data_IF_335033107003
#
_entry.id   IF_335033107003
#
_cell.length_a   1.000
_cell.length_b   1.000
_cell.length_c   1.000
_cell.angle_alpha   90.00
_cell.angle_beta   90.00
_cell.angle_gamma   90.00
#
_symmetry.space_group_name_H-M   'P 1'
#
loop_
_entity.id
_entity.type
_entity.pdbx_description
1 polymer ?
#
# COMPACT_ATOMS: atom_id res chain seq x y z
N UNK A 1 -17.58 48.22 -26.32
CA UNK A 1 -16.79 46.97 -26.04
C UNK A 1 -17.32 46.16 -25.05
N UNK A 2 -18.10 45.19 -25.67
CA UNK A 2 -18.99 43.98 -24.04
C UNK A 2 -17.21 43.50 -23.76
N UNK A 3 -16.89 43.06 -22.71
CA UNK A 3 -15.70 42.05 -22.04
C UNK A 3 -16.94 41.01 -21.53
N UNK A 4 -16.76 39.51 -22.68
CA UNK A 4 -16.86 38.20 -22.39
C UNK A 4 -16.76 38.12 -21.26
N UNK A 5 -17.59 37.98 -20.14
CA UNK A 5 -17.52 37.17 -19.00
C UNK A 5 -16.85 36.08 -18.99
N UNK A 6 -16.07 35.44 -18.86
CA UNK A 6 -15.22 34.28 -18.79
C UNK A 6 -16.38 33.28 -17.38
N UNK A 7 -17.14 32.56 -18.01
CA UNK A 7 -18.01 31.75 -16.79
C UNK A 7 -16.84 31.37 -15.55
N UNK A 8 -16.96 31.12 -14.58
CA UNK A 8 -15.69 30.73 -13.41
C UNK A 8 -15.99 29.27 -13.63
N UNK A 9 -15.22 28.65 -13.71
CA UNK A 9 -14.63 27.22 -13.36
C UNK A 9 -15.24 26.50 -12.60
N UNK A 10 -16.88 26.66 -12.08
CA UNK A 10 -17.34 26.13 -10.91
C UNK A 10 -17.16 24.50 -10.81
N UNK A 11 -16.23 23.61 -10.27
CA UNK A 11 -16.67 22.02 -10.21
C UNK A 11 -17.94 21.91 -10.42
N UNK A 12 -18.42 21.25 -11.24
CA UNK A 12 -19.85 20.89 -11.54
C UNK A 12 -20.10 19.53 -10.31
N UNK A 13 -20.89 20.29 -9.41
CA UNK A 13 -21.38 19.47 -7.89
C UNK A 13 -22.15 18.78 -8.80
N UNK A 14 -21.96 17.05 -8.57
CA UNK A 14 -23.75 16.19 -9.38
C UNK A 14 -24.31 17.13 -8.71
N UNK A 15 -25.46 17.28 -9.00
CA UNK A 15 -26.86 16.80 -8.72
C UNK A 15 -27.22 15.43 -8.24
N UNK A 16 -27.44 15.32 -6.63
CA UNK A 16 -27.72 14.44 -5.92
C UNK A 16 -28.87 13.08 -6.90
N UNK A 17 -29.00 13.01 -7.87
CA UNK A 17 -30.15 12.83 -8.75
C UNK A 17 -29.81 10.99 -9.81
N UNK A 18 -28.28 11.28 -9.28
CA UNK A 18 -27.43 9.89 -9.96
C UNK A 18 -26.65 9.31 -8.39
N UNK A 19 -27.81 9.10 -7.17
CA UNK A 19 -27.82 8.07 -6.08
C UNK A 19 -26.22 7.92 -5.82
N UNK A 20 -25.02 8.39 -5.89
CA UNK A 20 -24.08 8.02 -5.41
C UNK A 20 -22.63 9.57 -4.97
N UNK A 21 -22.21 9.20 -4.03
CA UNK A 21 -21.06 10.38 -3.55
C UNK A 21 -19.86 10.76 -4.64
N UNK A 22 -19.37 11.72 -4.78
CA UNK A 22 -18.00 12.07 -5.50
C UNK A 22 -17.04 11.30 -5.12
N UNK A 23 -16.11 10.85 -6.31
CA UNK A 23 -14.89 10.75 -6.26
C UNK A 23 -14.15 11.68 -5.17
N UNK A 24 -13.79 12.82 -5.13
CA UNK A 24 -13.80 13.73 -4.47
C UNK A 24 -14.09 14.14 -2.61
N UNK A 25 -15.07 13.29 -2.64
CA UNK A 25 -15.56 13.62 -1.33
C UNK A 25 -15.43 11.93 -0.68
N UNK A 26 -15.65 10.95 -1.32
CA UNK A 26 -15.25 9.54 -1.01
C UNK A 26 -13.97 9.81 -0.79
N UNK A 27 -12.82 10.10 -1.55
CA UNK A 27 -11.73 9.97 -0.95
C UNK A 27 -11.34 10.78 0.41
N UNK A 28 -11.90 11.64 0.22
CA UNK A 28 -11.74 12.89 1.80
C UNK A 28 -12.29 11.89 3.08
N UNK A 29 -13.53 10.95 2.55
CA UNK A 29 -13.98 10.28 4.07
C UNK A 29 -12.96 8.66 4.11
N UNK A 30 -12.41 8.59 3.39
CA UNK A 30 -11.84 7.55 3.53
C UNK A 30 -10.55 7.58 4.11
N UNK A 31 -9.43 9.04 3.74
CA UNK A 31 -8.15 9.70 4.08
C UNK A 31 -8.56 9.91 6.03
N UNK A 32 -9.51 10.32 6.12
CA UNK A 32 -10.43 10.42 7.78
C UNK A 32 -10.18 9.15 8.66
N UNK A 33 -10.49 7.95 7.85
CA UNK A 33 -11.06 6.65 8.33
C UNK A 33 -9.83 5.99 8.84
N UNK A 34 -9.52 5.75 9.75
CA UNK A 34 -8.24 5.20 10.02
C UNK A 34 -7.95 3.88 9.83
N UNK A 35 -8.45 3.14 9.35
CA UNK A 35 -8.73 1.78 8.87
C UNK A 35 -9.08 2.11 7.47
N UNK A 36 -9.46 2.86 6.62
CA UNK A 36 -9.12 2.86 5.13
C UNK A 36 -8.36 4.11 4.78
N UNK A 37 -7.77 4.81 5.13
CA UNK A 37 -6.26 5.73 5.19
C UNK A 37 -5.13 4.88 4.86
N UNK A 38 -4.59 4.03 5.92
CA UNK A 38 -3.56 2.83 4.95
C UNK A 38 -4.09 1.90 3.80
N UNK A 39 -5.41 1.69 3.14
CA UNK A 39 -5.86 0.83 2.59
C UNK A 39 -5.82 1.44 0.90
N UNK A 40 -6.29 2.97 1.56
CA UNK A 40 -5.92 3.78 0.27
C UNK A 40 -4.34 3.99 -0.15
N UNK A 41 -3.64 4.18 0.60
CA UNK A 41 -2.07 4.69 0.23
C UNK A 41 -1.83 3.35 -0.34
N UNK A 42 -2.16 2.09 0.43
CA UNK A 42 -1.97 0.97 -0.37
C UNK A 42 -2.53 0.70 -1.53
N UNK A 43 -3.32 0.90 -2.13
CA UNK A 43 -4.06 1.30 -3.48
C UNK A 43 -3.37 2.12 -4.44
N UNK A 44 -3.25 3.51 -4.06
CA UNK A 44 -2.45 4.28 -5.03
C UNK A 44 -1.16 3.42 -5.13
N UNK A 45 -0.23 2.82 -4.59
CA UNK A 45 1.23 1.89 -4.76
C UNK A 45 1.11 0.83 -5.65
N UNK A 46 -0.33 -0.03 -5.12
CA UNK A 46 -0.18 -1.49 -5.91
C UNK A 46 -0.70 -1.35 -6.90
N UNK A 47 -1.45 -0.20 -7.03
CA UNK A 47 -2.65 -0.14 -8.59
C UNK A 47 -1.90 0.86 -9.70
N UNK A 48 -0.54 1.65 -9.23
CA UNK A 48 -0.11 2.24 -10.18
C UNK A 48 0.38 1.87 -11.64
N UNK A 49 0.69 0.53 -12.19
CA UNK A 49 0.61 0.25 -13.59
C UNK A 49 -0.64 -0.43 -14.26
N UNK A 50 -2.06 -0.06 -13.42
CA UNK A 50 -3.58 -0.30 -13.76
C UNK A 50 -3.72 1.28 -14.17
N UNK A 51 -3.48 2.38 -12.83
CA UNK A 51 -3.37 3.73 -13.43
C UNK A 51 -3.20 4.46 -15.13
N UNK A 52 -2.00 4.25 -15.19
CA UNK A 52 -1.35 3.94 -16.34
C UNK A 52 -1.44 2.81 -17.78
N UNK A 53 -2.63 2.16 -17.56
CA UNK A 53 -3.74 1.36 -18.36
C UNK A 53 -2.75 0.03 -18.97
N UNK A 54 -1.57 -0.36 -17.73
CA UNK A 54 -0.42 -1.65 -18.26
C UNK A 54 -1.38 -2.58 -17.74
N UNK A 55 -1.45 -3.06 -16.85
CA UNK A 55 -2.37 -3.98 -16.42
C UNK A 55 -2.44 -4.17 -14.82
N UNK A 56 -2.74 -5.08 -14.49
CA UNK A 56 -4.08 -5.52 -13.33
C UNK A 56 -3.34 -6.47 -12.65
N UNK A 57 -2.12 -5.90 -11.29
CA UNK A 57 -1.38 -7.16 -10.79
C UNK A 57 -2.33 -7.95 -10.36
N UNK A 58 -1.61 -8.88 -9.41
CA UNK A 58 -2.14 -9.51 -8.32
C UNK A 58 -2.30 -9.05 -7.03
N UNK A 59 -1.31 -8.24 -6.72
CA UNK A 59 -1.28 -7.55 -5.69
C UNK A 59 -2.56 -5.72 -5.70
N UNK A 60 -2.32 -5.27 -6.77
CA UNK A 60 -3.33 -4.43 -6.94
C UNK A 60 -4.82 -5.67 -6.76
N UNK A 61 -5.33 -5.91 -7.21
CA UNK A 61 -6.53 -6.58 -7.62
C UNK A 61 -7.05 -7.35 -5.74
N UNK A 62 -5.97 -7.78 -5.37
CA UNK A 62 -6.08 -8.29 -3.79
C UNK A 62 -6.59 -6.66 -3.21
N UNK A 63 -6.05 -5.87 -3.11
CA UNK A 63 -5.85 -4.66 -2.39
C UNK A 63 -7.29 -3.81 -3.31
N UNK A 64 -7.80 -3.75 -3.96
CA UNK A 64 -9.16 -3.77 -4.19
C UNK A 64 -9.96 -4.66 -3.70
N UNK A 65 -9.58 -5.71 -3.81
CA UNK A 65 -10.93 -6.62 -2.50
C UNK A 65 -11.31 -6.40 -1.74
N UNK A 66 -9.62 -5.90 -0.84
CA UNK A 66 -9.52 -6.08 0.73
C UNK A 66 -10.14 -4.64 1.08
N UNK A 67 -10.12 -3.23 -0.22
CA UNK A 67 -10.68 -2.20 -0.16
C UNK A 67 -12.20 -2.20 0.18
N UNK A 68 -12.77 -3.11 -0.47
CA UNK A 68 -14.47 -3.15 -0.62
C UNK A 68 -14.80 -3.80 0.86
N UNK A 69 -14.26 -4.36 1.65
CA UNK A 69 -14.08 -4.84 3.04
C UNK A 69 -14.66 -3.42 4.20
N UNK A 70 -13.86 -2.52 3.68
CA UNK A 70 -14.29 -1.22 4.19
C UNK A 70 -15.28 -0.45 3.75
N UNK A 71 -16.01 0.56 4.81
CA UNK A 71 -17.50 0.91 4.95
C UNK A 71 -16.82 2.69 3.30
N UNK A 72 -15.82 2.80 3.86
CA UNK A 72 -15.43 4.03 3.05
C UNK A 72 -14.78 3.78 1.76
N UNK A 73 -14.19 2.65 1.97
CA UNK A 73 -13.47 1.64 0.99
C UNK A 73 -14.39 1.52 -0.25
N UNK A 74 -15.18 0.90 -0.08
CA UNK A 74 -16.70 0.59 -0.99
C UNK A 74 -17.11 2.21 -1.70
N UNK A 75 -17.21 2.91 -1.09
CA UNK A 75 -17.65 4.58 -1.05
C UNK A 75 -16.77 4.84 -2.67
N UNK A 76 -15.67 4.40 -2.24
CA UNK A 76 -14.29 5.17 -2.82
C UNK A 76 -14.45 4.07 -4.21
N UNK A 77 -14.97 3.20 -4.61
CA UNK A 77 -14.91 1.87 -5.66
C UNK A 77 -15.84 2.93 -6.41
N UNK A 78 -17.21 2.85 -5.76
CA UNK A 78 -18.28 2.97 -6.30
C UNK A 78 -18.48 4.58 -6.44
N UNK A 79 -17.86 5.45 -6.38
CA UNK A 79 -18.14 6.98 -6.37
C UNK A 79 -18.17 7.60 -7.63
N UNK A 80 -18.88 8.59 -8.22
CA UNK A 80 -18.98 9.61 -9.03
C UNK A 80 -17.62 10.61 -9.78
N UNK A 81 -16.87 10.46 -10.76
CA UNK A 81 -16.22 10.75 -11.10
C UNK A 81 -16.35 13.03 -10.90
N UNK A 82 -16.01 13.17 -10.26
CA UNK A 82 -16.14 14.84 -9.95
C UNK A 82 -14.89 15.96 -9.79
N UNK A 83 -14.50 16.76 -9.63
CA UNK A 83 -13.53 17.53 -9.04
C UNK A 83 -12.36 17.98 -10.54
N UNK A 84 -11.75 18.71 -9.91
CA UNK A 84 -10.48 18.76 -11.00
C UNK A 84 -9.89 17.30 -11.51
N UNK A 85 -9.79 16.10 -10.99
CA UNK A 85 -9.35 15.14 -10.84
C UNK A 85 -10.29 14.18 -12.25
N UNK A 86 -11.14 14.31 -12.88
CA UNK A 86 -12.05 13.94 -13.01
C UNK A 86 -11.61 13.02 -14.63
N UNK A 87 -11.24 13.93 -15.10
CA UNK A 87 -10.27 13.07 -16.25
C UNK A 87 -9.49 11.94 -16.10
N UNK A 88 -8.88 12.34 -14.67
CA UNK A 88 -7.95 10.98 -14.68
C UNK A 88 -8.52 9.99 -13.64
N UNK A 89 -9.43 10.08 -13.06
CA UNK A 89 -10.92 9.12 -12.27
C UNK A 89 -11.05 8.42 -13.68
N UNK A 90 -11.92 9.05 -14.70
CA UNK A 90 -12.53 8.53 -15.62
C UNK A 90 -11.38 7.60 -16.47
N UNK A 91 -10.44 7.40 -16.77
CA UNK A 91 -9.12 6.65 -17.03
C UNK A 91 -9.24 5.36 -16.20
N UNK A 92 -9.26 5.69 -14.96
CA UNK A 92 -8.89 4.69 -13.60
C UNK A 92 -10.09 3.67 -13.60
N UNK A 93 -11.13 4.07 -14.09
CA UNK A 93 -12.26 3.33 -13.45
C UNK A 93 -12.58 2.54 -14.75
N UNK A 94 -11.78 3.42 -16.47
CA UNK A 94 -12.23 2.86 -17.59
C UNK A 94 -10.91 1.48 -16.89
N UNK A 95 -9.97 1.44 -17.02
CA UNK A 95 -8.87 1.07 -16.75
C UNK A 95 -8.67 -0.23 -15.52
N UNK A 96 -9.83 0.18 -14.69
CA UNK A 96 -9.74 -0.79 -13.56
C UNK A 96 -11.07 -2.17 -14.36
N UNK A 97 -11.68 -1.28 -14.85
CA UNK A 97 -13.21 -2.64 -15.56
C UNK A 97 -12.78 -3.13 -16.56
N UNK A 98 -12.10 -2.56 -17.57
CA UNK A 98 -10.95 -3.08 -18.59
C UNK A 98 -9.97 -4.55 -18.28
N UNK A 99 -9.38 -3.94 -16.89
CA UNK A 99 -7.77 -4.63 -16.86
C UNK A 99 -8.11 -5.67 -16.12
N UNK A 100 -9.04 -5.41 -15.07
CA UNK A 100 -9.25 -6.24 -13.34
C UNK A 100 -10.36 -6.71 -13.92
N UNK A 101 -11.28 -6.68 -14.43
CA UNK A 101 -13.07 -7.55 -14.86
C UNK A 101 -13.09 -7.58 -16.47
N UNK A 102 -12.39 -7.45 -17.40
CA UNK A 102 -12.36 -7.86 -18.38
C UNK A 102 -12.49 -9.09 -19.17
N UNK A 103 -12.62 -9.93 -19.71
CA UNK A 103 -12.90 -11.11 -20.14
C UNK A 103 -11.68 -11.69 -19.71
N UNK A 104 -12.16 -12.70 -18.74
CA UNK A 104 -10.93 -14.08 -18.20
C UNK A 104 -10.19 -14.78 -19.10
N UNK A 105 -8.73 -13.70 -19.69
CA UNK A 105 -7.74 -14.87 -20.46
C UNK A 105 -6.64 -14.49 -19.32
N UNK A 106 -6.44 -16.07 -18.45
CA UNK A 106 -5.47 -16.38 -18.27
C UNK A 106 -4.00 -15.63 -17.83
N UNK A 107 -4.01 -14.38 -17.27
CA UNK A 107 -2.89 -14.20 -16.47
C UNK A 107 -2.70 -15.47 -15.39
N UNK A 108 -2.26 -16.66 -16.06
CA UNK A 108 -1.46 -18.13 -15.14
C UNK A 108 -0.88 -16.95 -14.38
N UNK A 109 -1.53 -17.67 -13.09
CA UNK A 109 -0.51 -17.85 -11.81
C UNK A 109 0.49 -18.35 -12.15
N UNK A 110 1.94 -17.35 -13.05
CA UNK A 110 3.13 -18.06 -12.65
C UNK A 110 3.58 -17.10 -10.94
N UNK A 111 3.83 -18.40 -10.05
CA UNK A 111 4.57 -18.47 -9.58
C UNK A 111 5.70 -19.51 -9.38
N UNK A 112 6.28 -19.78 -10.39
CA UNK A 112 7.43 -20.08 -10.61
C UNK A 112 8.34 -20.24 -11.99
N UNK A 113 9.00 -19.03 -11.28
CA UNK A 113 10.63 -18.74 -11.67
C UNK A 113 11.19 -17.72 -11.23
N UNK A 114 12.51 -17.90 -10.67
CA UNK A 114 13.17 -17.43 -9.58
C UNK A 114 12.47 -18.69 -8.23
N UNK A 115 13.21 -19.21 -8.21
CA UNK A 115 14.81 -19.78 -7.60
C UNK A 115 14.72 -21.32 -7.81
N UNK A 116 15.02 -22.07 -9.07
CA UNK A 116 15.25 -23.21 -9.09
C UNK A 116 16.94 -23.18 -9.34
N UNK A 117 17.62 -23.95 -8.50
CA UNK A 117 18.78 -25.13 -7.78
C UNK A 117 19.92 -24.89 -8.90
N UNK A 118 20.58 -23.63 -8.15
CA UNK A 118 22.28 -24.23 -8.56
C UNK A 118 22.88 -25.16 -7.06
N UNK A 119 22.65 -26.73 -7.23
CA UNK A 119 23.78 -27.52 -6.66
C UNK A 119 24.78 -26.77 -7.18
N UNK A 120 25.85 -27.03 -5.94
CA UNK A 120 26.91 -27.89 -5.59
C UNK A 120 27.90 -27.30 -4.14
N UNK A 121 27.65 -27.67 -3.04
CA UNK A 121 28.99 -27.95 -2.48
C UNK A 121 28.89 -28.54 -1.06
N UNK A 122 28.63 -29.82 -0.99
CA UNK A 122 28.68 -30.58 0.59
C UNK A 122 30.08 -30.40 0.67
N UNK A 123 30.91 -30.41 1.62
CA UNK A 123 31.59 -30.14 2.76
C UNK A 123 31.34 -31.18 4.05
N UNK A 124 31.54 -32.30 4.28
CA UNK A 124 30.44 -33.02 5.34
C UNK A 124 31.97 -32.87 5.97
N UNK A 125 32.29 -32.11 7.22
CA UNK A 125 33.11 -32.38 8.40
C UNK A 125 32.64 -32.92 9.51
N UNK A 126 32.70 -34.17 9.91
CA UNK A 126 31.89 -34.71 11.21
C UNK A 126 32.56 -34.28 12.10
N UNK A 127 32.48 -34.62 13.83
CA UNK A 127 33.36 -35.11 14.80
C UNK A 127 33.43 -33.53 15.60
N UNK A 128 32.77 -33.76 16.84
CA UNK A 128 33.00 -34.53 17.96
C UNK A 128 32.03 -33.45 19.14
N UNK A 129 31.30 -34.98 19.70
CA UNK A 129 30.64 -34.72 21.13
C UNK A 129 31.60 -33.66 22.08
N UNK A 130 30.64 -32.82 22.84
CA UNK A 130 30.59 -32.39 24.57
C UNK A 130 31.95 -32.63 25.14
N UNK A 131 31.72 -31.40 26.42
CA UNK A 131 32.52 -31.88 27.79
C UNK A 131 32.78 -30.73 28.15
N UNK A 132 32.41 -30.16 29.25
CA UNK A 132 32.68 -29.33 30.57
C UNK A 132 34.05 -29.46 31.46
N UNK A 133 35.03 -28.44 31.10
CA UNK A 133 35.54 -28.25 32.79
C UNK A 133 36.41 -27.21 32.44
N UNK A 134 36.93 -26.64 33.80
CA UNK A 134 37.06 -25.34 34.47
C UNK A 134 38.86 -25.25 33.94
N UNK A 135 39.01 -24.03 33.56
CA UNK A 135 40.38 -23.34 34.49
C UNK A 135 40.39 -21.93 34.14
N UNK A 136 41.22 -21.54 35.23
CA UNK A 136 41.64 -20.31 35.30
C UNK A 136 42.99 -19.54 35.52
N UNK A 137 43.39 -18.76 34.87
CA UNK A 137 44.31 -17.16 35.40
C UNK A 137 44.30 -15.84 34.92
N UNK A 138 43.87 -15.28 35.12
CA UNK A 138 44.28 -13.38 35.08
C UNK A 138 45.22 -13.23 34.31
N UNK A 139 45.06 -11.99 33.85
CA UNK A 139 45.71 -10.46 34.37
C UNK A 139 45.41 -9.67 33.49
N UNK A 140 44.37 -8.82 34.02
CA UNK A 140 44.27 -7.35 34.54
C UNK A 140 44.24 -5.91 33.36
N UNK A 141 43.24 -4.93 33.94
CA UNK A 141 41.92 -4.43 33.46
C UNK A 141 42.69 -2.92 33.04
N UNK A 142 41.31 -1.62 33.19
CA UNK A 142 40.44 -1.32 32.73
C UNK A 142 40.10 -0.35 31.67
N UNK A 143 38.76 -0.50 30.94
CA UNK A 143 38.13 0.46 30.60
C UNK A 143 36.78 0.78 31.23
N UNK A 144 36.42 1.83 31.73
CA UNK A 144 35.41 2.70 32.41
C UNK A 144 34.46 3.03 31.58
N UNK A 145 32.76 2.40 32.16
CA UNK A 145 32.06 2.80 31.73
C UNK A 145 30.30 2.39 31.62
N UNK A 146 30.22 2.38 33.21
CA UNK A 146 28.53 2.31 33.23
C UNK A 146 27.10 2.13 32.15
N UNK A 147 26.31 1.48 32.06
CA UNK A 147 25.39 0.98 32.99
C UNK A 147 24.38 1.95 32.95
N UNK A 148 23.62 1.86 32.19
CA UNK A 148 22.28 2.11 31.81
C UNK A 148 21.50 2.94 31.87
N UNK A 149 20.43 3.23 31.22
CA UNK A 149 19.33 3.68 30.91
C UNK A 149 18.01 3.52 30.08
N UNK A 150 18.03 1.98 30.15
CA UNK A 150 15.91 1.87 30.30
C UNK A 150 15.38 3.53 29.40
N UNK A 151 14.32 2.52 28.84
CA UNK A 151 12.73 2.77 28.65
C UNK A 151 12.55 4.94 28.12
N UNK A 152 12.49 4.93 27.23
CA UNK A 152 12.23 6.18 26.94
C UNK A 152 11.53 6.30 25.03
N UNK A 153 11.26 5.90 24.49
CA UNK A 153 10.42 5.56 23.16
C UNK A 153 9.21 5.68 22.84
N UNK A 154 8.21 5.77 24.05
CA UNK A 154 6.93 5.71 23.78
C UNK A 154 5.83 7.17 23.84
N UNK A 155 6.82 8.20 24.06
CA UNK A 155 6.16 9.21 24.31
C UNK A 155 6.50 10.38 21.82
N UNK A 156 6.83 9.97 20.87
CA UNK A 156 6.79 10.34 20.21
C UNK A 156 5.59 10.51 19.17
N UNK A 157 4.65 9.82 19.44
CA UNK A 157 3.49 9.11 18.65
C UNK A 157 2.08 10.35 19.31
N UNK A 158 2.10 11.40 19.86
CA UNK A 158 1.34 11.90 20.04
C UNK A 158 1.34 13.64 19.91
N UNK A 159 2.19 14.27 18.96
CA UNK A 159 1.89 15.68 18.39
C UNK A 159 2.06 15.86 16.81
N UNK A 160 1.98 15.03 16.46
CA UNK A 160 1.06 14.91 14.83
C UNK A 160 0.08 14.26 14.56
N UNK A 161 -1.32 14.62 15.45
CA UNK A 161 -2.37 14.29 14.72
C UNK A 161 -3.03 15.31 15.85
#
# INVERSE_FOLDING_TARGET
MAKRAIEPCLPRRYPGDASGIGCTEARQRCEEEPDCHPMLTAYLSNCGQLFNGRKCTLKCKTTIQQMLFIPNGVLLNRCVCDGVERPFCEVVKENMGKLCFGDQSFSTMDPEAEDLYEDEDYELRPDREEVESDTVYSNHPPFLGAVGLQLGLILAWGLFC
#
